data_IF_731608066918
#
_entry.id   IF_731608066918
#
_cell.length_a   1.000
_cell.length_b   1.000
_cell.length_c   1.000
_cell.angle_alpha   90.00
_cell.angle_beta   90.00
_cell.angle_gamma   90.00
#
_symmetry.space_group_name_H-M   'P 1'
#
loop_
_entity.id
_entity.type
_entity.pdbx_description
1 polymer ?
#
# COMPACT_ATOMS: atom_id res chain seq x y z
N UNK A 1 14.76 -31.22 -26.14
CA UNK A 1 14.06 -31.02 -25.13
C UNK A 1 14.98 -30.29 -24.34
N UNK A 2 14.65 -29.06 -23.64
CA UNK A 2 15.64 -28.04 -22.76
C UNK A 2 15.68 -29.27 -21.55
N UNK A 3 17.35 -28.73 -20.83
CA UNK A 3 17.63 -29.32 -19.58
C UNK A 3 16.74 -29.08 -18.72
N UNK A 4 16.26 -29.64 -17.70
CA UNK A 4 14.96 -29.25 -16.29
C UNK A 4 15.85 -28.89 -15.70
N UNK A 5 17.20 -28.59 -15.22
CA UNK A 5 18.10 -27.55 -14.63
C UNK A 5 18.57 -26.55 -15.07
N UNK A 6 18.78 -26.39 -15.92
CA UNK A 6 18.73 -25.00 -16.85
C UNK A 6 17.68 -23.93 -17.04
N UNK A 7 16.47 -25.01 -17.02
CA UNK A 7 14.65 -24.25 -16.91
C UNK A 7 14.61 -23.57 -16.05
N UNK A 8 15.30 -24.54 -14.79
CA UNK A 8 15.23 -23.95 -13.26
C UNK A 8 15.76 -22.55 -12.73
N UNK A 9 17.09 -23.09 -12.62
CA UNK A 9 17.85 -22.02 -12.58
C UNK A 9 17.57 -20.82 -13.62
N UNK A 10 17.78 -20.30 -14.79
CA UNK A 10 16.63 -19.40 -15.92
C UNK A 10 15.25 -18.81 -14.94
N UNK A 11 14.46 -19.89 -14.27
CA UNK A 11 12.97 -19.35 -13.70
C UNK A 11 13.61 -18.44 -12.84
N UNK A 12 14.50 -19.01 -11.69
CA UNK A 12 15.00 -19.02 -10.69
C UNK A 12 15.41 -17.59 -10.45
N UNK A 13 16.71 -17.06 -11.42
CA UNK A 13 17.70 -15.71 -11.69
C UNK A 13 16.07 -14.90 -12.07
N UNK A 14 15.06 -15.36 -12.92
CA UNK A 14 14.17 -14.20 -13.65
C UNK A 14 12.97 -14.01 -12.77
N UNK A 15 12.85 -14.94 -11.88
CA UNK A 15 11.94 -14.61 -10.33
C UNK A 15 12.49 -13.56 -9.51
N UNK A 16 13.75 -14.16 -9.00
CA UNK A 16 13.96 -12.94 -7.99
C UNK A 16 14.14 -11.68 -8.50
N UNK A 17 14.83 -11.43 -9.83
CA UNK A 17 14.76 -9.85 -10.39
C UNK A 17 13.80 -9.79 -10.68
N UNK A 18 12.31 -10.21 -11.24
CA UNK A 18 11.15 -9.47 -11.73
C UNK A 18 10.20 -9.47 -10.58
N UNK A 19 10.66 -10.33 -9.40
CA UNK A 19 9.42 -10.23 -8.74
C UNK A 19 9.92 -9.42 -7.10
N UNK A 20 11.34 -9.76 -6.79
CA UNK A 20 11.60 -8.77 -5.59
C UNK A 20 11.18 -7.63 -4.92
N UNK A 21 10.67 -6.67 -5.87
CA UNK A 21 10.12 -5.75 -5.51
C UNK A 21 8.85 -5.48 -4.72
N UNK A 22 8.51 -6.37 -5.57
CA UNK A 22 7.03 -6.29 -5.24
C UNK A 22 6.69 -7.02 -3.89
N UNK A 23 7.74 -8.36 -3.93
CA UNK A 23 7.62 -8.82 -2.29
C UNK A 23 8.07 -7.56 -1.25
N UNK A 24 8.88 -7.27 -1.53
CA UNK A 24 9.74 -5.83 -0.55
C UNK A 24 8.30 -5.12 -0.14
N UNK A 25 7.47 -4.78 -1.71
CA UNK A 25 6.64 -3.70 -1.24
C UNK A 25 5.55 -4.35 -0.39
N UNK A 26 5.23 -5.26 -0.31
CA UNK A 26 4.05 -6.01 0.14
C UNK A 26 4.76 -6.24 1.62
N UNK A 27 6.22 -6.32 2.02
CA UNK A 27 6.51 -6.75 3.51
C UNK A 27 6.47 -5.19 4.07
N UNK A 28 6.91 -4.07 3.43
CA UNK A 28 6.65 -3.24 3.95
C UNK A 28 5.20 -2.26 4.28
N UNK A 29 4.26 -2.87 3.51
CA UNK A 29 3.10 -2.77 3.92
C UNK A 29 2.19 -3.27 5.30
N UNK A 30 2.87 -4.80 5.39
CA UNK A 30 2.17 -5.71 5.93
C UNK A 30 3.20 -4.99 7.21
N UNK A 31 4.75 -4.06 7.40
CA UNK A 31 5.58 -4.29 8.83
C UNK A 31 4.38 -2.71 9.05
N UNK A 32 4.22 -1.88 8.13
CA UNK A 32 3.41 -1.14 8.72
C UNK A 32 2.05 -1.17 9.38
N UNK A 33 1.05 -1.99 8.70
CA UNK A 33 -0.13 -2.28 9.36
C UNK A 33 0.08 -2.87 10.61
N UNK A 34 1.03 -3.72 11.12
CA UNK A 34 1.62 -4.56 12.26
C UNK A 34 2.03 -3.24 13.46
N UNK A 35 2.74 -2.48 12.86
CA UNK A 35 3.07 -1.23 13.98
C UNK A 35 1.83 -0.03 14.37
N UNK A 36 1.12 -0.23 12.87
CA UNK A 36 -0.26 0.61 13.15
C UNK A 36 -0.82 0.08 14.55
N UNK A 37 -1.38 -1.43 14.22
CA UNK A 37 -2.21 -1.99 15.39
C UNK A 37 -1.71 -2.20 16.47
N UNK A 38 -0.63 -2.15 16.95
CA UNK A 38 0.00 -1.90 17.91
C UNK A 38 -0.29 -0.93 18.59
N UNK A 39 0.24 0.39 17.65
CA UNK A 39 -0.26 1.53 18.25
C UNK A 39 -2.09 2.00 19.06
N UNK A 40 -3.11 1.27 17.75
CA UNK A 40 -4.00 0.86 18.09
C UNK A 40 -4.57 0.52 19.47
N UNK A 41 -4.08 -0.75 19.67
CA UNK A 41 -4.37 -1.47 20.84
C UNK A 41 -3.77 -0.65 21.83
N UNK A 42 -2.64 0.57 21.83
CA UNK A 42 -2.57 0.92 23.11
C UNK A 42 -3.33 2.34 23.41
N UNK A 43 -4.10 2.17 22.55
CA UNK A 43 -5.23 3.74 22.34
C UNK A 43 -4.57 4.76 21.62
N UNK A 44 -3.42 4.61 21.08
CA UNK A 44 -2.68 5.33 20.24
C UNK A 44 -3.07 5.52 18.88
N UNK A 45 -3.40 6.50 18.14
CA UNK A 45 -4.12 7.02 16.81
C UNK A 45 -2.72 7.21 16.05
N UNK A 46 -1.99 6.22 15.03
CA UNK A 46 -1.14 6.45 14.71
C UNK A 46 -0.77 7.82 13.75
N UNK A 47 0.18 8.49 13.59
CA UNK A 47 0.02 9.91 12.67
C UNK A 47 0.92 9.05 11.35
N UNK A 48 0.74 8.89 10.24
CA UNK A 48 1.33 9.02 8.89
C UNK A 48 2.29 9.37 8.54
N UNK A 49 3.49 9.40 8.35
CA UNK A 49 4.51 9.90 7.24
C UNK A 49 3.80 10.62 6.16
N UNK A 50 4.55 11.59 5.55
CA UNK A 50 3.98 12.18 4.03
C UNK A 50 3.99 11.18 2.82
N UNK A 51 5.06 10.69 3.14
CA UNK A 51 5.34 8.90 2.35
C UNK A 51 4.02 8.07 1.88
N UNK A 52 3.85 8.16 3.54
CA UNK A 52 2.05 6.63 4.19
C UNK A 52 0.97 7.68 3.53
N UNK A 53 0.99 9.05 4.10
CA UNK A 53 -0.05 9.24 3.11
C UNK A 53 -0.43 9.29 1.44
N UNK A 54 0.37 9.31 1.19
CA UNK A 54 0.41 9.49 -0.28
C UNK A 54 -0.03 8.51 -1.02
N UNK A 55 0.22 7.18 -0.04
CA UNK A 55 0.50 5.91 -0.19
C UNK A 55 -1.03 5.97 -0.04
N UNK A 56 -1.92 5.83 1.07
CA UNK A 56 -3.35 6.31 1.51
C UNK A 56 -3.76 6.78 0.58
N UNK A 57 -3.78 8.15 0.03
CA UNK A 57 -4.25 8.48 -0.65
C UNK A 57 -5.05 8.11 -2.17
N UNK A 58 -3.71 7.02 -3.19
CA UNK A 58 -3.54 6.67 -3.83
C UNK A 58 -4.77 5.28 -3.52
N UNK A 59 -4.71 4.64 -2.53
CA UNK A 59 -6.00 3.75 -2.60
C UNK A 59 -7.45 4.93 -2.07
N UNK A 60 -7.33 5.39 -1.06
CA UNK A 60 -8.39 6.22 -1.50
C UNK A 60 -9.30 6.89 -2.38
N UNK A 61 -8.30 7.34 -3.16
CA UNK A 61 -8.88 8.15 -4.28
C UNK A 61 -9.38 7.24 -5.25
N UNK A 62 -9.18 5.59 -5.42
CA UNK A 62 -9.38 4.73 -6.43
C UNK A 62 -11.05 5.05 -6.79
N UNK A 63 -11.91 5.23 -6.25
CA UNK A 63 -13.23 5.70 -6.66
C UNK A 63 -13.38 7.15 -6.81
N UNK A 64 -12.60 8.41 -7.06
CA UNK A 64 -12.44 9.65 -7.28
C UNK A 64 -12.24 9.57 -8.30
N UNK A 65 -11.09 9.50 -8.95
CA UNK A 65 -9.86 9.96 -9.81
C UNK A 65 -9.71 8.48 -10.77
N UNK A 66 -10.11 8.39 -12.04
CA UNK A 66 -9.98 7.44 -13.06
C UNK A 66 -8.54 7.07 -13.14
N UNK A 67 -7.64 7.86 -13.02
CA UNK A 67 -5.80 7.99 -13.54
C UNK A 67 -5.49 7.07 -12.58
N UNK A 68 -5.88 7.11 -11.17
CA UNK A 68 -5.57 7.03 -9.71
C UNK A 68 -5.99 5.48 -9.98
N UNK A 69 -7.74 5.32 -10.28
CA UNK A 69 -7.58 4.43 -10.32
C UNK A 69 -6.72 2.64 -10.94
N UNK A 70 -6.64 3.63 -12.69
CA UNK A 70 -5.73 2.73 -13.22
C UNK A 70 -4.47 2.34 -13.16
N UNK A 71 -4.29 3.66 -12.29
CA UNK A 71 -2.63 3.28 -12.18
C UNK A 71 -2.28 2.53 -10.89
N UNK A 72 -3.38 2.32 -9.54
CA UNK A 72 -3.49 1.50 -8.72
C UNK A 72 -3.78 -0.09 -9.05
N UNK A 73 -4.56 -0.39 -9.60
CA UNK A 73 -4.93 -1.50 -10.57
C UNK A 73 -3.57 -1.91 -11.81
N UNK A 74 -2.93 -1.10 -12.10
CA UNK A 74 -1.20 -1.72 -12.75
C UNK A 74 -0.71 -2.10 -11.50
N UNK A 75 -0.50 -1.19 -10.68
CA UNK A 75 0.19 -2.21 -9.20
C UNK A 75 -0.31 -2.93 -8.68
N UNK A 76 -1.73 -3.23 -8.23
CA UNK A 76 -2.48 -4.22 -7.48
C UNK A 76 -1.94 -5.46 -8.71
N UNK A 77 -2.30 -5.44 -10.02
CA UNK A 77 -2.17 -6.59 -10.97
C UNK A 77 -0.79 -7.02 -11.40
N UNK A 78 0.34 -6.33 -10.82
CA UNK A 78 1.41 -6.63 -10.71
C UNK A 78 2.14 -6.34 -12.04
N UNK A 79 1.54 -5.24 -13.00
CA UNK A 79 1.59 -5.10 -14.08
C UNK A 79 2.75 -4.01 -14.48
N UNK A 80 3.11 -2.91 -13.33
CA UNK A 80 3.65 -2.29 -13.63
C UNK A 80 4.29 -1.36 -11.88
N UNK A 81 5.72 -1.61 -11.29
CA UNK A 81 6.06 -1.66 -10.17
C UNK A 81 5.51 -0.09 -9.76
N UNK A 82 5.16 -0.14 -8.26
CA UNK A 82 4.84 1.28 -7.82
C UNK A 82 5.54 2.49 -7.76
N UNK A 83 7.06 2.09 -7.72
CA UNK A 83 7.87 3.19 -8.43
C UNK A 83 7.85 3.87 -9.45
N UNK A 84 7.55 2.99 -10.23
CA UNK A 84 7.51 3.02 -11.80
C UNK A 84 6.21 4.20 -12.30
N UNK A 85 5.22 3.83 -11.16
CA UNK A 85 3.63 4.56 -11.70
C UNK A 85 4.04 5.90 -10.94
N UNK A 86 4.30 5.91 -9.95
CA UNK A 86 4.71 7.38 -8.68
C UNK A 86 5.76 7.89 -9.63
N UNK A 87 6.99 7.69 -10.41
CA UNK A 87 7.96 8.15 -11.45
C UNK A 87 6.84 9.28 -12.56
N UNK A 88 5.85 8.78 -13.03
CA UNK A 88 5.26 9.22 -13.78
C UNK A 88 4.48 11.01 -13.88
N UNK A 89 5.00 11.43 -14.93
CA UNK A 89 4.99 13.01 -14.32
C UNK A 89 3.78 13.46 -14.21
N UNK A 90 3.46 14.50 -13.31
CA UNK A 90 2.43 15.02 -12.49
C UNK A 90 1.50 14.03 -11.56
N UNK A 91 1.94 12.99 -11.64
CA UNK A 91 1.20 11.58 -10.67
C UNK A 91 1.28 11.84 -9.21
N UNK A 92 2.74 12.58 -8.73
CA UNK A 92 2.56 12.63 -7.43
C UNK A 92 1.83 13.74 -7.43
N UNK A 93 1.95 14.75 -7.36
CA UNK A 93 0.98 16.43 -7.65
C UNK A 93 -0.01 15.87 -7.74
N UNK A 94 -0.72 15.13 -8.33
CA UNK A 94 -2.09 14.76 -8.19
C UNK A 94 -2.60 14.59 -7.37
N UNK A 95 -2.00 13.03 -6.51
CA UNK A 95 -2.25 12.82 -5.51
C UNK A 95 -1.81 13.86 -3.97
N UNK A 96 -0.81 14.96 -4.30
CA UNK A 96 -0.85 15.71 -3.63
C UNK A 96 -2.48 16.69 -3.44
N UNK A 97 -2.75 17.24 -4.47
CA UNK A 97 -3.86 18.16 -4.36
C UNK A 97 -5.21 17.11 -4.03
N UNK A 98 -5.51 15.79 -4.03
CA UNK A 98 -6.38 14.72 -3.59
C UNK A 98 -5.89 14.83 -2.29
N UNK A 99 -5.26 14.49 -2.17
CA UNK A 99 -4.90 14.38 -0.81
C UNK A 99 -5.71 15.49 0.29
N UNK A 100 -5.53 16.57 0.14
CA UNK A 100 -6.30 17.74 0.78
C UNK A 100 -7.86 17.89 0.48
N UNK A 101 -8.52 16.92 -0.71
CA UNK A 101 -9.68 16.83 -0.99
C UNK A 101 -10.20 15.61 0.27
N UNK A 102 -9.45 14.76 0.64
CA UNK A 102 -10.03 13.71 1.17
C UNK A 102 -9.90 13.47 2.81
N UNK A 103 -10.99 13.11 3.27
CA UNK A 103 -11.64 13.34 4.49
C UNK A 103 -10.72 11.27 5.31
N UNK A 104 -9.90 11.58 6.00
CA UNK A 104 -9.28 10.32 6.09
C UNK A 104 -9.72 10.07 7.88
N UNK A 105 -11.29 10.13 8.04
CA UNK A 105 -11.97 9.89 9.22
C UNK A 105 -11.72 8.43 9.27
N UNK A 106 -11.70 8.62 11.31
CA UNK A 106 -11.62 7.28 11.48
C UNK A 106 -12.49 6.09 10.76
N UNK A 107 -11.90 4.80 10.91
CA UNK A 107 -12.79 3.94 10.73
C UNK A 107 -14.10 3.66 11.69
N UNK A 108 -15.26 3.49 11.18
CA UNK A 108 -16.09 3.32 12.08
C UNK A 108 -16.07 2.38 13.23
N UNK A 109 -16.59 2.54 14.31
CA UNK A 109 -16.57 1.60 15.70
C UNK A 109 -16.08 1.77 16.82
N UNK A 110 -16.21 1.23 17.65
CA UNK A 110 -15.91 1.77 18.76
C UNK A 110 -14.73 1.78 19.49
N UNK A 111 -13.94 3.41 20.37
CA UNK A 111 -13.06 3.67 20.53
C UNK A 111 -12.78 2.43 21.94
N UNK A 112 -11.65 2.86 22.07
CA UNK A 112 -10.26 1.81 23.36
C UNK A 112 -11.59 1.75 24.67
N UNK A 113 -12.54 2.98 24.77
CA UNK A 113 -12.66 2.78 26.39
C UNK A 113 -14.27 2.45 26.14
N UNK A 114 -14.87 2.91 25.01
CA UNK A 114 -15.87 1.97 24.68
C UNK A 114 -16.28 0.78 24.60
N UNK A 115 -15.12 -0.04 24.04
CA UNK A 115 -14.73 -1.34 23.84
C UNK A 115 -14.46 -1.99 25.49
N UNK A 116 -13.59 -1.08 26.08
CA UNK A 116 -13.76 -1.67 27.85
C UNK A 116 -15.10 -2.01 28.14
N UNK A 117 -15.94 -1.25 28.44
CA UNK A 117 -16.75 -0.95 29.23
C UNK A 117 -17.87 -2.15 28.45
N UNK A 118 -17.86 -2.48 27.39
CA UNK A 118 -18.58 -3.97 26.73
C UNK A 118 -18.24 -5.25 27.51
N UNK A 119 -16.58 -5.14 27.82
CA UNK A 119 -15.96 -6.14 28.00
C UNK A 119 -15.90 -7.01 29.47
N UNK A 120 -16.31 -5.09 30.34
CA UNK A 120 -15.73 -5.65 31.88
C UNK A 120 -17.21 -5.83 32.65
#
# INVERSE_FOLDING_TARGET
HADPTELALAFHERSESEVTTWHEDTVAVDRRRVREMRQYRNGVVPEPTHDERIADTMQAAMGMDPLVTRATLEVLSCLTPKERVMARPGFVDRLETLMGEIDFAPLPGPDRDELLELVS
#
